data_IF_294215552605
#
_entry.id   IF_294215552605
#
_cell.length_a   1.000
_cell.length_b   1.000
_cell.length_c   1.000
_cell.angle_alpha   90.00
_cell.angle_beta   90.00
_cell.angle_gamma   90.00
#
_symmetry.space_group_name_H-M   'P 1'
#
loop_
_entity.id
_entity.type
_entity.pdbx_description
1 polymer ?
#
# COMPACT_ATOMS: atom_id res chain seq x y z
N UNK A 1 -6.93 -3.07 -0.28
CA UNK A 1 -5.21 -3.29 -0.56
C UNK A 1 -4.67 -2.09 -0.03
N UNK A 2 -3.66 -2.18 0.14
CA UNK A 2 -2.81 -0.81 0.70
C UNK A 2 -1.56 -0.50 -0.34
N UNK A 3 -2.02 0.46 -1.48
CA UNK A 3 -1.13 1.00 -2.37
C UNK A 3 0.15 1.64 -1.40
N UNK A 4 1.65 1.31 -1.48
CA UNK A 4 2.61 2.15 -0.80
C UNK A 4 3.34 2.79 -1.93
N UNK A 5 4.28 3.88 -1.89
CA UNK A 5 5.07 4.20 -2.63
C UNK A 5 6.47 4.78 -1.28
N UNK A 6 7.68 3.78 -1.57
CA UNK A 6 8.70 4.56 -0.76
C UNK A 6 9.73 3.87 -1.78
N UNK A 7 11.12 4.35 -0.81
CA UNK A 7 12.54 4.17 -1.37
C UNK A 7 12.59 2.91 -1.50
N UNK A 8 13.67 2.41 -2.16
CA UNK A 8 14.47 0.97 -1.83
C UNK A 8 14.72 0.51 -0.44
N UNK A 9 14.35 -0.27 -0.16
CA UNK A 9 14.59 -0.86 1.29
C UNK A 9 16.49 -0.84 1.74
N UNK A 10 17.22 -0.45 0.97
CA UNK A 10 18.37 -0.23 1.23
C UNK A 10 18.70 1.83 1.08
N UNK A 11 18.13 1.85 1.02
CA UNK A 11 17.85 3.69 0.51
C UNK A 11 17.16 4.40 1.92
N UNK A 12 16.38 3.21 2.35
CA UNK A 12 15.39 3.55 3.23
C UNK A 12 16.06 3.63 4.76
N UNK A 13 17.02 2.01 4.89
CA UNK A 13 17.69 2.10 5.79
C UNK A 13 18.64 3.05 6.05
N UNK A 14 19.72 3.52 4.77
CA UNK A 14 20.53 4.69 5.06
C UNK A 14 19.82 5.71 5.54
N UNK A 15 18.89 6.48 4.70
CA UNK A 15 18.36 7.37 5.45
C UNK A 15 17.47 7.31 6.57
N UNK A 16 17.17 5.74 7.06
CA UNK A 16 16.46 6.31 8.41
C UNK A 16 17.22 5.90 9.79
N UNK A 17 18.44 4.89 9.51
CA UNK A 17 18.88 4.09 10.12
C UNK A 17 20.39 4.65 9.82
N UNK A 18 20.85 4.68 11.59
CA UNK A 18 22.20 4.42 11.52
C UNK A 18 22.88 3.18 11.44
N UNK A 19 23.60 2.80 10.46
CA UNK A 19 24.06 1.53 10.62
C UNK A 19 25.68 1.90 11.44
N UNK A 20 25.25 0.79 12.42
CA UNK A 20 26.49 0.95 13.70
C UNK A 20 28.10 1.21 12.94
N UNK A 21 28.52 0.93 11.69
CA UNK A 21 30.05 1.31 11.02
C UNK A 21 29.78 2.29 10.58
N UNK A 22 28.66 3.14 10.00
CA UNK A 22 28.60 4.05 9.29
C UNK A 22 27.97 5.30 9.96
N UNK A 23 27.82 4.97 11.11
CA UNK A 23 26.92 6.80 11.87
C UNK A 23 28.09 7.27 11.81
N UNK A 24 28.11 8.61 10.77
CA UNK A 24 28.60 9.64 10.50
C UNK A 24 27.55 10.78 11.67
N UNK A 25 28.02 11.06 13.05
CA UNK A 25 27.55 11.98 13.51
C UNK A 25 27.14 13.37 13.50
N UNK A 26 27.31 13.87 12.11
CA UNK A 26 26.68 14.94 11.48
C UNK A 26 25.56 14.79 10.26
N UNK A 27 25.27 13.41 9.75
CA UNK A 27 24.55 13.18 9.00
C UNK A 27 22.89 13.28 9.66
N UNK A 28 21.98 13.77 9.05
CA UNK A 28 20.96 14.20 9.80
C UNK A 28 19.66 12.64 8.39
N UNK A 29 19.27 12.13 9.90
CA UNK A 29 19.10 11.27 9.87
C UNK A 29 17.02 11.40 9.48
N UNK A 30 16.55 10.63 8.49
CA UNK A 30 15.13 11.19 8.22
C UNK A 30 13.88 10.13 9.06
N UNK A 31 12.90 10.37 9.75
CA UNK A 31 11.96 9.79 10.43
C UNK A 31 11.23 8.50 8.94
N UNK A 32 10.84 7.57 9.37
CA UNK A 32 10.55 6.88 8.30
C UNK A 32 8.75 7.39 7.87
N UNK A 33 7.97 7.98 8.34
CA UNK A 33 7.28 8.17 8.09
C UNK A 33 7.31 9.69 6.91
N UNK A 34 8.23 10.19 6.66
CA UNK A 34 8.73 10.94 5.59
C UNK A 34 9.11 10.38 4.47
N UNK A 35 9.29 9.30 4.59
CA UNK A 35 9.68 8.33 3.21
C UNK A 35 8.50 7.21 3.04
N UNK A 36 7.78 7.35 3.82
CA UNK A 36 6.74 6.00 3.36
C UNK A 36 5.17 6.68 2.82
N UNK A 37 4.63 6.64 1.75
CA UNK A 37 4.00 7.47 1.23
C UNK A 37 2.39 6.13 1.06
N UNK A 38 1.57 6.74 1.80
CA UNK A 38 -0.08 5.65 1.43
C UNK A 38 -0.67 6.27 0.22
N UNK A 39 -1.57 5.83 -0.79
CA UNK A 39 -2.51 6.32 -1.35
C UNK A 39 -4.03 5.85 -0.62
N UNK A 40 -4.83 6.65 -0.61
CA UNK A 40 -5.48 6.90 0.55
C UNK A 40 -6.54 7.61 -0.35
N UNK A 41 -8.16 7.22 0.28
CA UNK A 41 -9.72 8.39 -0.44
C UNK A 41 -9.45 8.93 0.26
N UNK A 42 -9.90 10.46 0.37
CA UNK A 42 -10.69 11.20 1.03
C UNK A 42 -12.44 11.20 1.11
N UNK A 43 -12.53 11.34 2.28
CA UNK A 43 -14.22 11.74 2.35
C UNK A 43 -14.15 13.01 3.14
N UNK A 44 -14.90 13.49 2.67
CA UNK A 44 -15.03 15.21 3.15
C UNK A 44 -13.50 16.06 3.34
N UNK A 45 -13.49 16.81 4.58
CA UNK A 45 -12.49 17.81 4.45
C UNK A 45 -11.15 17.49 4.99
N UNK A 46 -11.21 16.50 6.32
CA UNK A 46 -10.12 15.45 6.97
C UNK A 46 -10.75 13.75 7.25
N UNK A 47 -11.54 13.49 6.58
CA UNK A 47 -11.44 12.25 6.85
C UNK A 47 -10.42 11.53 5.69
N UNK A 48 -9.35 10.83 5.85
CA UNK A 48 -8.50 9.69 4.82
C UNK A 48 -9.55 8.23 5.48
N UNK A 49 -9.83 7.82 3.70
CA UNK A 49 -10.59 6.63 4.11
C UNK A 49 -9.55 5.48 3.21
N UNK A 50 -9.22 4.12 3.52
CA UNK A 50 -8.54 3.38 2.97
C UNK A 50 -9.37 3.34 1.55
N UNK A 51 -8.41 2.18 0.61
CA UNK A 51 -8.66 2.01 -0.70
C UNK A 51 -9.47 0.52 -0.89
N UNK A 52 -11.23 0.54 -0.70
CA UNK A 52 -11.31 -0.77 -0.43
C UNK A 52 -12.34 -0.96 -1.13
N UNK A 53 -13.27 -2.21 -0.74
CA UNK A 53 -15.07 -2.24 -0.69
C UNK A 53 -15.01 -3.91 -0.16
N UNK A 54 -16.45 -4.37 0.03
CA UNK A 54 -17.01 -5.23 0.00
C UNK A 54 -16.99 -6.17 -0.54
N UNK A 55 -16.66 -7.46 -0.51
CA UNK A 55 -16.75 -8.27 -1.67
C UNK A 55 -17.65 -8.77 -2.30
N UNK A 56 -18.23 -9.56 -2.93
CA UNK A 56 -19.39 -9.59 -4.07
C UNK A 56 -19.27 -10.77 -4.74
N UNK A 57 -19.73 -12.32 -4.05
CA UNK A 57 -19.72 -13.03 -4.71
C UNK A 57 -20.26 -13.42 -6.28
N UNK A 58 -20.93 -12.32 -6.68
CA UNK A 58 -21.11 -12.28 -8.40
C UNK A 58 -20.74 -12.20 -9.27
N UNK A 59 -19.57 -10.85 -8.42
CA UNK A 59 -18.21 -10.25 -8.98
C UNK A 59 -17.03 -11.12 -9.17
N UNK A 60 -16.53 -11.40 -7.87
CA UNK A 60 -15.07 -11.16 -7.11
C UNK A 60 -15.00 -13.21 -7.38
N UNK A 61 -16.12 -14.07 -7.12
CA UNK A 61 -16.08 -15.31 -7.27
C UNK A 61 -16.77 -15.78 -5.69
N UNK A 62 -17.30 -17.24 -5.45
CA UNK A 62 -17.44 -17.52 -4.11
C UNK A 62 -17.04 -17.14 -3.07
N UNK A 63 -16.89 -18.57 -1.94
CA UNK A 63 -16.49 -18.44 -0.41
C UNK A 63 -14.99 -17.83 -0.48
N UNK A 64 -14.44 -16.71 0.17
CA UNK A 64 -13.17 -16.22 0.27
C UNK A 64 -12.17 -17.78 0.80
N UNK A 65 -13.50 -18.38 1.68
CA UNK A 65 -12.11 -19.15 2.62
C UNK A 65 -11.68 -20.02 1.71
N UNK A 66 -12.23 -20.73 0.64
CA UNK A 66 -12.08 -21.84 -0.43
C UNK A 66 -11.39 -21.30 -1.40
N UNK A 67 -11.18 -20.37 -1.42
CA UNK A 67 -10.76 -19.57 -2.86
C UNK A 67 -9.85 -18.29 -2.44
N UNK A 68 -8.96 -17.95 -1.57
CA UNK A 68 -8.59 -16.59 -1.87
C UNK A 68 -7.98 -15.45 -2.63
N UNK A 69 -7.88 -16.36 -3.85
CA UNK A 69 -7.82 -15.46 -5.48
C UNK A 69 -9.04 -14.66 -5.04
N UNK A 70 -10.15 -14.60 -4.74
CA UNK A 70 -11.27 -13.74 -4.58
C UNK A 70 -11.08 -12.53 -4.08
N UNK A 71 -10.18 -12.63 -2.84
CA UNK A 71 -10.45 -11.46 -2.37
C UNK A 71 -8.93 -10.19 -2.96
N UNK A 72 -8.19 -11.26 -3.94
CA UNK A 72 -7.16 -10.15 -4.88
C UNK A 72 -8.29 -10.09 -6.02
N UNK A 73 -8.91 -10.67 -6.44
CA UNK A 73 -10.20 -10.15 -7.46
C UNK A 73 -11.05 -8.90 -6.52
N UNK A 74 -11.80 -8.93 -5.07
CA UNK A 74 -12.32 -7.98 -4.81
C UNK A 74 -11.56 -6.85 -4.82
N UNK A 75 -10.13 -6.63 -4.63
CA UNK A 75 -9.38 -5.45 -3.98
C UNK A 75 -9.18 -5.08 -5.62
N UNK A 76 -9.01 -5.94 -6.69
CA UNK A 76 -8.39 -5.08 -8.35
C UNK A 76 -10.16 -4.46 -8.57
N UNK A 77 -10.83 -5.19 -8.43
CA UNK A 77 -12.17 -4.50 -8.41
C UNK A 77 -12.22 -2.98 -7.84
N UNK A 78 -11.97 -3.41 -6.58
CA UNK A 78 -12.82 -1.54 -6.19
C UNK A 78 -11.64 -0.77 -6.29
N UNK A 79 -10.35 -1.24 -6.29
CA UNK A 79 -9.31 -0.30 -6.27
C UNK A 79 -9.19 0.45 -7.25
N UNK A 80 -9.81 -0.33 -9.13
CA UNK A 80 -10.22 0.42 -10.10
C UNK A 80 -11.44 0.70 -10.11
N UNK A 81 -12.44 1.00 -9.43
CA UNK A 81 -13.43 1.39 -8.90
C UNK A 81 -13.19 2.90 -8.69
N UNK A 82 -12.50 2.75 -7.20
CA UNK A 82 -11.98 4.06 -6.37
C UNK A 82 -10.68 5.05 -7.04
N UNK A 83 -10.39 4.64 -7.99
CA UNK A 83 -9.05 5.50 -8.32
C UNK A 83 -8.78 5.33 -9.50
N UNK A 84 -9.18 4.07 -10.42
CA UNK A 84 -8.59 4.01 -11.94
C UNK A 84 -7.96 3.38 -12.31
N UNK A 85 -6.87 2.97 -10.93
CA UNK A 85 -5.47 2.20 -11.42
C UNK A 85 -6.05 0.84 -11.43
N UNK A 86 -5.62 -0.38 -12.34
CA UNK A 86 -6.29 -1.36 -12.80
C UNK A 86 -4.99 -2.30 -12.11
N UNK A 87 -5.16 -3.47 -11.37
CA UNK A 87 -4.21 -4.02 -10.56
C UNK A 87 -4.07 -5.31 -11.09
N UNK A 88 -4.65 -5.68 -12.19
CA UNK A 88 -4.70 -6.94 -13.11
C UNK A 88 -3.89 -7.50 -13.31
N UNK A 89 -2.73 -6.61 -13.87
CA UNK A 89 -1.49 -6.96 -13.86
C UNK A 89 -0.25 -7.21 -12.97
N UNK A 90 -0.59 -7.07 -11.64
CA UNK A 90 0.41 -7.47 -10.67
C UNK A 90 -0.17 -8.80 -10.36
N UNK A 91 1.02 -9.48 -10.24
CA UNK A 91 1.27 -10.91 -9.71
C UNK A 91 2.19 -11.56 -8.61
N UNK A 92 2.55 -10.58 -8.07
CA UNK A 92 2.92 -10.43 -6.61
C UNK A 92 2.08 -9.54 -5.76
#
# INVERSE_FOLDING_TARGET
VMLISMPQMDELYKRCCGVTEDRDPDRDYVHPTRLINFLVGLRGKNETMAIGGPWSPSLDGANPEKDPSVLIRTAVRTCKALTGIDLSHCTQ
#
